data_IF_167886127675
#
_entry.id   IF_167886127675
#
_cell.length_a   1.000
_cell.length_b   1.000
_cell.length_c   1.000
_cell.angle_alpha   90.00
_cell.angle_beta   90.00
_cell.angle_gamma   90.00
#
_symmetry.space_group_name_H-M   'P 1'
#
loop_
_entity.id
_entity.type
_entity.pdbx_description
1 polymer ?
#
# COMPACT_ATOMS: atom_id res chain seq x y z
N UNK A 1 -19.20 -11.05 3.67
CA UNK A 1 -18.61 -9.93 3.13
C UNK A 1 -17.71 -10.99 1.81
N UNK A 2 -17.72 -10.08 0.92
CA UNK A 2 -17.07 -10.70 -0.60
C UNK A 2 -16.15 -9.96 -0.40
N UNK A 3 -14.67 -10.74 0.02
CA UNK A 3 -13.29 -9.84 -0.14
C UNK A 3 -13.16 -10.31 -1.41
N UNK A 4 -12.43 -9.13 -1.56
CA UNK A 4 -11.72 -8.59 -3.05
C UNK A 4 -11.03 -9.60 -3.43
N UNK A 5 -10.20 -9.55 -4.46
CA UNK A 5 -9.43 -10.38 -4.75
C UNK A 5 -7.63 -8.91 -5.21
N UNK A 6 -6.70 -9.38 -4.81
CA UNK A 6 -5.15 -8.37 -5.44
C UNK A 6 -4.70 -9.73 -5.89
N UNK A 7 -4.40 -9.69 -7.45
CA UNK A 7 -3.39 -10.21 -7.62
C UNK A 7 -2.28 -9.47 -8.06
N UNK A 8 -1.30 -9.83 -7.74
CA UNK A 8 0.40 -9.03 -8.41
C UNK A 8 0.52 -9.71 -9.95
N UNK A 9 0.45 -8.56 -10.75
CA UNK A 9 0.82 -8.36 -11.95
C UNK A 9 2.19 -8.41 -12.81
N UNK A 10 2.68 -7.55 -12.06
CA UNK A 10 3.93 -6.81 -12.01
C UNK A 10 4.75 -5.98 -10.98
N UNK A 11 5.76 -5.62 -11.35
CA UNK A 11 6.86 -4.52 -10.88
C UNK A 11 7.36 -3.45 -11.28
N UNK A 12 7.65 -2.55 -11.33
CA UNK A 12 8.32 -1.12 -11.85
C UNK A 12 8.97 -0.87 -11.10
N UNK A 13 10.34 -0.90 -11.59
CA UNK A 13 11.82 -0.29 -11.18
C UNK A 13 11.38 1.60 -10.27
N UNK A 14 11.71 2.04 -9.31
CA UNK A 14 12.12 3.43 -9.11
C UNK A 14 13.03 3.75 -10.02
N UNK A 15 12.86 4.66 -10.91
CA UNK A 15 13.48 5.44 -11.88
C UNK A 15 14.24 7.00 -11.41
N UNK A 16 13.28 7.43 -10.38
CA UNK A 16 13.64 8.42 -9.65
C UNK A 16 14.74 8.21 -8.55
N UNK A 17 15.70 9.62 -8.47
CA UNK A 17 16.99 8.88 -7.39
C UNK A 17 16.66 9.25 -6.14
N UNK A 18 15.60 10.19 -5.53
CA UNK A 18 15.07 9.71 -4.38
C UNK A 18 14.73 8.90 -3.88
N UNK A 19 13.28 8.04 -4.54
CA UNK A 19 12.59 7.36 -4.29
C UNK A 19 13.59 5.69 -4.59
N UNK A 20 14.66 6.08 -5.38
CA UNK A 20 15.59 4.63 -5.16
C UNK A 20 16.58 4.41 -3.62
N UNK A 21 16.18 5.50 -3.09
CA UNK A 21 17.03 5.59 -2.30
C UNK A 21 16.11 5.21 -0.67
N UNK A 22 14.64 6.09 -0.90
CA UNK A 22 13.80 5.64 0.56
C UNK A 22 13.28 4.42 -0.31
N UNK A 23 12.90 4.25 -1.00
CA UNK A 23 11.41 2.98 -1.39
C UNK A 23 11.95 1.69 -1.05
N UNK A 24 11.63 0.88 -0.90
CA UNK A 24 11.44 -0.54 -0.21
C UNK A 24 10.95 -1.18 -1.65
N UNK A 25 12.45 -1.90 -2.02
CA UNK A 25 11.95 -2.85 -3.56
C UNK A 25 11.50 -2.04 -4.34
N UNK A 26 10.80 -2.95 -5.42
CA UNK A 26 10.09 -1.95 -6.82
C UNK A 26 8.80 -1.73 -6.48
N UNK A 27 8.12 -1.16 -7.11
CA UNK A 27 6.35 -0.48 -7.30
C UNK A 27 5.58 -1.77 -7.49
N UNK A 28 4.94 -2.40 -6.82
CA UNK A 28 3.93 -3.12 -7.17
C UNK A 28 2.93 -3.53 -8.03
N UNK A 29 2.67 -3.86 -8.81
CA UNK A 29 1.13 -3.70 -9.57
C UNK A 29 0.15 -4.64 -9.28
N UNK A 30 -0.85 -4.39 -8.89
CA UNK A 30 -1.76 -5.74 -8.32
C UNK A 30 -3.46 -5.21 -9.20
N UNK A 31 -3.63 -6.51 -9.91
CA UNK A 31 -5.15 -6.25 -10.47
C UNK A 31 -6.02 -6.28 -9.25
N UNK A 32 -7.33 -5.87 -9.15
CA UNK A 32 -7.71 -5.99 -8.25
C UNK A 32 -9.38 -5.74 -8.49
N UNK A 33 -9.82 -6.99 -8.19
CA UNK A 33 -11.59 -7.23 -7.84
C UNK A 33 -12.25 -7.43 -6.71
N UNK A 34 -12.88 -6.60 -6.22
CA UNK A 34 -13.74 -5.03 -7.27
C UNK A 34 -13.12 -4.40 -7.88
N UNK A 35 -12.83 -3.28 -8.30
CA UNK A 35 -12.13 -1.95 -8.78
C UNK A 35 -12.08 -1.09 -7.59
N UNK A 36 -11.18 -0.93 -6.76
CA UNK A 36 -10.66 0.42 -5.93
C UNK A 36 -10.61 1.59 -6.40
N UNK A 37 -11.88 2.13 -6.33
CA UNK A 37 -12.27 3.79 -6.63
C UNK A 37 -12.21 3.79 -8.12
N UNK A 38 -12.47 2.83 -8.62
CA UNK A 38 -12.93 2.26 -10.08
C UNK A 38 -11.42 2.56 -11.23
N UNK A 39 -10.87 1.66 -10.13
CA UNK A 39 -9.03 1.52 -10.74
C UNK A 39 -9.58 -0.20 -10.64
N UNK A 40 -8.83 -0.40 -11.72
CA UNK A 40 -8.91 -1.99 -11.62
C UNK A 40 -6.96 -2.76 -11.69
N UNK A 41 -6.59 -1.88 -11.77
CA UNK A 41 -4.92 -1.72 -11.21
C UNK A 41 -4.61 -0.85 -10.60
N UNK A 42 -3.86 -1.20 -9.44
CA UNK A 42 -3.55 -0.44 -8.02
C UNK A 42 -1.96 -0.40 -8.32
N UNK A 43 -1.20 0.07 -7.87
CA UNK A 43 0.09 0.19 -7.32
C UNK A 43 0.79 0.54 -5.81
N UNK A 44 1.29 0.24 -5.39
CA UNK A 44 1.49 -0.19 -4.12
C UNK A 44 3.00 0.22 -4.03
N UNK A 45 3.05 0.98 -3.68
CA UNK A 45 4.89 2.12 -2.89
C UNK A 45 5.07 1.40 -2.18
N UNK A 46 6.22 1.36 -1.59
CA UNK A 46 6.57 1.38 0.02
C UNK A 46 8.10 1.83 -0.07
N UNK A 47 8.20 3.01 0.99
CA UNK A 47 9.08 3.67 1.52
C UNK A 47 9.99 3.09 3.18
N UNK A 48 11.06 3.67 3.58
CA UNK A 48 11.18 2.90 5.04
C UNK A 48 10.73 4.45 6.04
N UNK A 49 9.88 5.01 5.31
CA UNK A 49 9.58 6.27 6.01
C UNK A 49 7.83 5.75 7.02
N UNK A 50 8.13 4.97 8.22
CA UNK A 50 6.96 4.71 8.87
C UNK A 50 7.13 5.80 9.83
N UNK A 51 5.92 6.97 10.19
CA UNK A 51 6.16 7.61 11.15
C UNK A 51 4.87 7.11 12.16
N UNK A 52 4.79 6.42 13.45
CA UNK A 52 4.30 6.08 14.02
C UNK A 52 3.45 6.89 15.22
N UNK A 53 2.19 6.71 15.08
CA UNK A 53 1.33 7.31 16.24
C UNK A 53 1.22 5.80 17.05
N UNK A 54 1.50 5.39 18.24
CA UNK A 54 0.88 5.03 19.32
C UNK A 54 -0.02 5.59 20.35
N UNK A 55 -0.61 4.97 20.71
CA UNK A 55 -0.92 5.65 22.05
C UNK A 55 -1.18 5.01 23.17
N UNK A 56 -0.12 4.75 24.04
CA UNK A 56 0.57 4.19 25.22
C UNK A 56 -0.36 4.71 26.18
N UNK A 57 -1.24 3.68 27.19
CA UNK A 57 -1.90 4.34 28.34
C UNK A 57 -1.47 4.22 29.56
N UNK A 58 -1.73 4.62 30.59
CA UNK A 58 -1.10 4.70 31.62
C UNK A 58 -1.01 3.64 32.64
N UNK A 59 -1.44 2.50 31.76
CA UNK A 59 -1.73 0.96 32.29
C UNK A 59 -0.37 0.16 31.74
N UNK A 60 0.20 1.15 30.84
CA UNK A 60 0.95 0.05 29.77
C UNK A 60 0.53 -0.27 28.71
N UNK A 61 -0.74 -0.61 28.57
CA UNK A 61 -1.43 -1.20 27.52
C UNK A 61 -1.34 -0.16 25.84
N UNK A 62 -0.98 -0.63 24.77
CA UNK A 62 -0.62 -0.08 23.45
C UNK A 62 -1.49 -0.06 22.47
N UNK A 63 -2.37 1.59 21.92
CA UNK A 63 -3.16 0.71 20.60
C UNK A 63 -2.44 1.20 19.68
N UNK A 64 -2.87 0.50 18.46
CA UNK A 64 -2.99 -1.05 18.06
C UNK A 64 -1.89 -1.73 18.92
N UNK A 65 -2.30 -2.66 19.52
CA UNK A 65 -1.48 -3.97 20.05
C UNK A 65 -0.54 -4.51 18.60
N UNK A 66 -0.90 -4.55 17.36
CA UNK A 66 0.11 -5.44 16.42
C UNK A 66 1.08 -4.42 16.46
N UNK A 67 2.56 -4.83 16.28
CA UNK A 67 3.69 -4.26 15.75
C UNK A 67 3.62 -3.54 13.93
N UNK A 68 3.61 -2.32 14.02
CA UNK A 68 4.00 -1.78 12.08
C UNK A 68 4.99 -2.93 11.70
N UNK A 69 5.19 -3.11 10.84
CA UNK A 69 5.68 -3.19 9.74
C UNK A 69 6.92 -2.02 9.40
N UNK A 70 8.11 -1.95 8.93
CA UNK A 70 9.19 -1.37 9.26
C UNK A 70 8.94 -0.03 7.79
N UNK A 71 7.62 0.32 7.30
CA UNK A 71 7.34 0.67 6.12
C UNK A 71 6.44 1.58 5.84
N UNK A 72 6.07 2.48 5.11
CA UNK A 72 4.87 2.83 4.87
C UNK A 72 4.41 2.48 3.11
N UNK A 73 3.32 1.98 3.31
CA UNK A 73 2.84 1.68 1.83
C UNK A 73 1.48 2.86 1.47
N UNK A 74 1.50 3.43 0.29
CA UNK A 74 1.02 4.17 -0.47
C UNK A 74 0.28 3.30 -1.95
N UNK A 75 -1.42 3.62 -1.56
CA UNK A 75 -1.69 2.92 -2.84
C UNK A 75 -1.94 4.26 -3.97
N UNK A 76 -1.77 4.03 -5.19
CA UNK A 76 -2.07 4.77 -6.28
C UNK A 76 -2.84 4.16 -7.37
N UNK A 77 -4.07 5.01 -8.03
CA UNK A 77 -4.46 3.94 -9.74
C UNK A 77 -3.45 3.94 -10.47
N UNK A 78 -3.73 3.33 -11.43
CA UNK A 78 -2.82 3.06 -12.83
C UNK A 78 -4.29 2.90 -14.05
N UNK A 79 -3.35 4.13 -14.80
CA UNK A 79 -4.71 4.52 -15.69
C UNK A 79 -4.30 4.19 -17.40
N UNK A 80 -4.23 4.22 -18.12
CA UNK A 80 -3.96 4.25 -19.92
C UNK A 80 -3.35 2.82 -19.76
N UNK A 81 -3.62 2.43 -21.48
CA UNK A 81 -2.37 0.76 -21.77
C UNK A 81 -0.78 1.13 -21.41
N UNK A 82 0.19 2.36 -21.08
CA UNK A 82 1.20 2.44 -20.67
C UNK A 82 1.48 2.47 -19.08
N UNK A 83 0.23 1.59 -18.22
CA UNK A 83 0.29 1.41 -16.70
C UNK A 83 0.67 2.97 -15.97
N UNK A 84 0.66 3.85 -16.71
CA UNK A 84 0.66 5.61 -15.55
C UNK A 84 0.02 5.41 -14.56
N UNK A 85 0.96 5.52 -13.40
CA UNK A 85 0.65 6.26 -11.96
C UNK A 85 -0.29 7.01 -12.31
N UNK A 86 -1.84 7.10 -11.28
CA UNK A 86 -2.68 8.14 -11.42
C UNK A 86 -1.92 8.78 -9.85
N UNK A 87 -0.72 9.58 -9.49
CA UNK A 87 -0.28 10.58 -8.65
C UNK A 87 -1.20 11.70 -8.03
N UNK A 88 -2.48 11.80 -8.37
CA UNK A 88 -3.42 12.69 -7.93
C UNK A 88 -3.68 12.84 -6.67
N UNK A 89 -4.18 11.67 -6.20
CA UNK A 89 -4.20 11.00 -4.80
C UNK A 89 -3.71 9.69 -4.42
N UNK A 90 -3.59 9.41 -3.18
CA UNK A 90 -4.13 8.36 -2.75
C UNK A 90 -5.02 7.70 -2.52
N UNK A 91 -4.73 6.40 -2.74
CA UNK A 91 -6.06 6.14 -2.63
C UNK A 91 -5.95 4.82 -1.28
N UNK A 92 -7.50 4.89 -0.67
CA UNK A 92 -7.96 4.63 0.64
C UNK A 92 -7.25 3.06 0.35
N UNK A 93 -7.13 3.28 1.77
CA UNK A 93 -6.07 1.91 2.29
C UNK A 93 -4.37 2.00 2.64
N UNK A 94 -4.12 3.55 2.24
CA UNK A 94 -2.19 3.87 2.43
C UNK A 94 -2.48 4.44 3.67
N UNK A 95 -1.14 3.56 3.92
CA UNK A 95 -0.93 3.49 5.93
C UNK A 95 0.60 3.52 5.98
N UNK A 96 0.80 4.39 6.76
CA UNK A 96 2.17 4.08 7.67
C UNK A 96 1.82 3.36 8.61
N UNK A 97 3.27 2.26 8.31
CA UNK A 97 3.31 1.21 9.55
C UNK A 97 3.16 0.04 8.76
N UNK A 98 2.15 -0.06 7.89
CA UNK A 98 2.03 -1.52 7.13
C UNK A 98 2.94 -1.80 5.80
N UNK A 99 2.80 -3.00 5.21
CA UNK A 99 3.11 -3.61 4.19
C UNK A 99 1.87 -3.57 3.79
N UNK A 100 2.50 -4.07 2.17
CA UNK A 100 1.30 -4.08 0.97
C UNK A 100 0.09 -5.20 1.45
N UNK A 101 0.80 -6.39 1.64
CA UNK A 101 -0.41 -7.33 2.22
C UNK A 101 -1.49 -6.71 3.58
N UNK A 102 -1.00 -6.39 4.32
CA UNK A 102 -1.81 -5.50 5.52
C UNK A 102 -2.56 -4.27 4.90
N UNK A 103 -2.01 -3.55 4.50
CA UNK A 103 -2.66 -2.67 3.34
C UNK A 103 -4.00 -3.05 2.58
N UNK A 104 -3.97 -3.76 2.06
CA UNK A 104 -4.82 -4.15 0.98
C UNK A 104 -6.00 -5.06 1.89
N UNK A 105 -5.60 -5.99 2.86
CA UNK A 105 -6.19 -6.70 3.97
C UNK A 105 -7.40 -5.29 4.63
N UNK A 106 -6.42 -4.67 5.02
CA UNK A 106 -7.32 -3.73 5.67
C UNK A 106 -8.50 -2.55 5.21
N UNK A 107 -8.22 -2.87 3.52
CA UNK A 107 -9.78 -3.12 2.72
C UNK A 107 -10.20 -3.90 2.20
N UNK A 108 -10.23 -4.72 2.72
CA UNK A 108 -11.17 -5.99 2.54
C UNK A 108 -10.54 -7.14 0.77
N UNK A 109 -9.16 -6.77 0.59
CA UNK A 109 -8.51 -8.12 -0.71
C UNK A 109 -7.60 -8.83 0.07
N UNK A 110 -7.88 -9.76 -0.24
CA UNK A 110 -6.75 -10.94 -0.62
C UNK A 110 -6.19 -10.88 -1.30
N UNK A 111 -4.53 -11.18 -1.04
CA UNK A 111 -3.47 -11.42 -2.08
C UNK A 111 -3.56 -12.82 -2.70
N UNK A 112 -4.01 -13.14 -3.98
CA UNK A 112 -3.32 -14.42 -4.44
C UNK A 112 -2.16 -14.56 -5.31
#
# INVERSE_FOLDING_TARGET
MNSGIARLVGSLPHTDPVMKIIAVGDLELYHVSPPLHGYNVVAAAQTTWAMRAQCIYPDGHIEPPEPDDPVSTELYGVVGEGLQIDDTEKLPGSADGRNVARTLAAIGYTII
#
